data_IF_482895693953
#
_entry.id   IF_482895693953
#
_cell.length_a   1.000
_cell.length_b   1.000
_cell.length_c   1.000
_cell.angle_alpha   90.00
_cell.angle_beta   90.00
_cell.angle_gamma   90.00
#
_symmetry.space_group_name_H-M   'P 1'
#
loop_
_entity.id
_entity.type
_entity.pdbx_description
1 polymer ?
#
# COMPACT_ATOMS: atom_id res chain seq x y z
N UNK A 1 -9.68 -23.94 3.95
CA UNK A 1 -9.25 -24.10 1.78
C UNK A 1 -9.89 -22.72 1.61
N UNK A 2 -8.97 -21.50 1.31
CA UNK A 2 -9.55 -20.72 0.98
C UNK A 2 -9.75 -20.52 -0.59
N UNK A 3 -10.59 -20.19 -1.28
CA UNK A 3 -10.81 -19.80 -2.66
C UNK A 3 -9.48 -19.12 -3.29
N UNK A 4 -9.00 -19.56 -4.82
CA UNK A 4 -7.89 -18.40 -5.15
C UNK A 4 -8.54 -17.18 -6.03
N UNK A 5 -8.74 -16.09 -5.59
CA UNK A 5 -9.43 -15.36 -6.85
C UNK A 5 -8.57 -15.69 -8.27
N UNK A 6 -8.41 -16.46 -8.42
CA UNK A 6 -7.99 -17.42 -10.25
C UNK A 6 -9.39 -16.54 -10.93
N UNK A 7 -9.70 -16.11 -12.00
CA UNK A 7 -10.40 -16.13 -12.94
C UNK A 7 -10.49 -17.57 -13.83
N UNK A 8 -11.80 -18.41 -13.42
CA UNK A 8 -11.56 -20.04 -14.36
C UNK A 8 -11.22 -20.01 -15.49
N UNK A 9 -9.64 -20.01 -15.73
CA UNK A 9 -9.95 -21.55 -17.16
C UNK A 9 -8.66 -22.39 -15.82
N UNK A 10 -9.31 -23.51 -15.81
CA UNK A 10 -8.94 -24.46 -15.54
C UNK A 10 -8.36 -25.02 -16.50
N UNK A 11 -6.78 -24.86 -16.65
CA UNK A 11 -5.94 -25.50 -17.85
C UNK A 11 -4.88 -26.19 -16.82
N UNK A 12 -5.13 -27.53 -16.48
CA UNK A 12 -4.08 -28.27 -16.19
C UNK A 12 -2.51 -27.84 -16.01
N UNK A 13 -1.74 -28.24 -14.92
CA UNK A 13 -0.22 -27.66 -14.63
C UNK A 13 0.54 -28.50 -15.73
N UNK A 14 0.85 -27.98 -17.08
CA UNK A 14 1.74 -28.08 -18.14
C UNK A 14 3.21 -27.10 -17.66
N UNK A 15 3.36 -27.91 -17.21
CA UNK A 15 4.62 -27.58 -16.57
C UNK A 15 5.63 -26.93 -18.42
N UNK A 16 5.40 -26.95 -19.22
CA UNK A 16 6.23 -26.73 -20.52
C UNK A 16 6.16 -25.90 -21.06
N UNK A 17 5.54 -24.15 -20.59
CA UNK A 17 5.97 -23.06 -21.67
C UNK A 17 6.35 -22.28 -20.88
N UNK A 18 7.79 -21.68 -21.94
CA UNK A 18 8.15 -20.35 -21.64
C UNK A 18 6.86 -19.76 -21.88
N UNK A 19 7.39 -18.58 -20.56
CA UNK A 19 6.14 -17.16 -20.40
C UNK A 19 7.13 -16.25 -19.79
N UNK A 20 6.17 -15.00 -19.82
CA UNK A 20 6.28 -13.90 -19.37
C UNK A 20 5.02 -13.84 -18.29
N UNK A 21 5.19 -14.02 -16.76
CA UNK A 21 4.94 -13.31 -15.68
C UNK A 21 4.71 -12.04 -15.30
N UNK A 22 3.93 -11.17 -15.23
CA UNK A 22 3.83 -9.59 -14.46
C UNK A 22 2.74 -9.85 -13.73
N UNK A 23 3.32 -9.63 -12.73
CA UNK A 23 2.98 -9.79 -11.21
C UNK A 23 3.08 -8.51 -10.40
N UNK A 24 1.31 -7.53 -9.81
CA UNK A 24 1.18 -7.05 -9.25
C UNK A 24 0.78 -7.22 -7.85
N UNK A 25 1.64 -6.13 -6.87
CA UNK A 25 1.43 -6.52 -5.22
C UNK A 25 1.48 -5.14 -4.61
N UNK A 26 0.62 -5.16 -3.78
CA UNK A 26 1.02 -3.61 -2.82
C UNK A 26 2.20 -3.59 -1.85
N UNK A 27 2.58 -4.38 -1.02
CA UNK A 27 3.99 -4.81 -0.40
C UNK A 27 4.49 -5.70 -1.14
N UNK A 28 6.19 -5.95 -0.47
CA UNK A 28 7.02 -7.13 -0.93
C UNK A 28 6.68 -8.13 -0.10
N UNK A 29 5.86 -8.51 1.20
CA UNK A 29 5.09 -9.05 2.19
C UNK A 29 3.69 -9.25 2.11
N UNK A 30 3.33 -8.83 0.80
CA UNK A 30 2.05 -8.99 0.43
C UNK A 30 1.00 -10.75 0.17
N UNK A 31 0.41 -11.20 0.35
CA UNK A 31 -0.36 -12.46 0.18
C UNK A 31 -1.52 -12.55 -1.25
N UNK A 32 -1.83 -10.90 -1.45
CA UNK A 32 -2.63 -10.91 -2.40
C UNK A 32 -2.21 -10.34 -3.43
N UNK A 33 -1.63 -11.23 -4.51
CA UNK A 33 -0.99 -10.95 -5.74
C UNK A 33 -2.07 -11.04 -6.94
N UNK A 34 -1.80 -9.78 -8.07
CA UNK A 34 -2.60 -9.81 -9.40
C UNK A 34 -1.83 -10.71 -10.47
N UNK A 35 -2.18 -11.27 -11.29
CA UNK A 35 -0.72 -11.67 -12.27
C UNK A 35 -1.53 -12.13 -13.68
N UNK A 36 -0.28 -12.00 -15.00
CA UNK A 36 -1.02 -12.04 -16.24
C UNK A 36 0.05 -13.01 -16.33
N UNK A 37 -0.16 -14.25 -17.04
CA UNK A 37 0.77 -14.63 -17.63
C UNK A 37 0.58 -14.99 -19.24
N UNK A 38 1.93 -14.28 -19.86
CA UNK A 38 1.60 -13.85 -21.35
C UNK A 38 2.79 -14.81 -22.29
N UNK A 39 1.92 -15.86 -22.99
CA UNK A 39 2.38 -16.42 -23.62
C UNK A 39 3.04 -16.07 -24.97
N UNK A 40 3.48 -15.04 -25.30
CA UNK A 40 4.12 -14.36 -26.38
C UNK A 40 5.18 -15.01 -26.89
N UNK A 41 5.60 -15.91 -27.90
CA UNK A 41 7.31 -16.29 -27.96
C UNK A 41 8.07 -15.31 -28.34
N UNK A 42 7.57 -13.97 -29.15
CA UNK A 42 7.95 -12.92 -29.83
C UNK A 42 8.59 -12.15 -28.55
N UNK A 43 7.72 -12.16 -27.69
CA UNK A 43 8.03 -11.44 -26.55
C UNK A 43 8.87 -11.61 -25.50
N UNK A 44 8.84 -13.34 -25.23
CA UNK A 44 9.74 -13.84 -24.80
C UNK A 44 11.33 -13.66 -25.05
N UNK A 45 11.13 -14.33 -26.14
CA UNK A 45 12.81 -13.86 -26.83
C UNK A 45 13.10 -12.65 -26.92
N UNK A 46 12.73 -11.36 -27.35
CA UNK A 46 13.09 -10.14 -27.19
C UNK A 46 13.64 -9.87 -25.65
N UNK A 47 13.00 -10.05 -24.41
CA UNK A 47 13.06 -9.71 -23.42
C UNK A 47 14.35 -10.82 -23.16
N UNK A 48 14.60 -12.12 -23.39
CA UNK A 48 15.29 -13.04 -23.32
C UNK A 48 16.80 -12.33 -24.01
N UNK A 49 16.38 -12.49 -24.74
CA UNK A 49 17.78 -11.77 -26.05
C UNK A 49 18.82 -10.67 -25.45
N UNK A 50 17.42 -9.78 -24.72
CA UNK A 50 17.80 -8.03 -24.22
C UNK A 50 18.80 -8.65 -22.71
N UNK A 51 17.98 -9.44 -21.74
CA UNK A 51 18.84 -9.81 -20.78
C UNK A 51 20.66 -10.74 -20.91
N UNK A 52 20.25 -11.48 -22.53
CA UNK A 52 21.49 -12.26 -22.47
C UNK A 52 23.07 -11.13 -22.92
N UNK A 53 22.45 -10.52 -23.62
CA UNK A 53 23.38 -9.54 -24.95
C UNK A 53 24.33 -8.52 -23.77
N UNK A 54 25.34 -8.63 -24.07
CA UNK A 54 26.49 -8.00 -23.56
C UNK A 54 26.28 -6.16 -24.21
N UNK A 55 26.28 -6.17 -25.29
CA UNK A 55 25.56 -4.86 -25.26
C UNK A 55 24.56 -3.95 -24.45
N UNK A 56 23.44 -4.88 -24.22
CA UNK A 56 22.60 -4.18 -23.10
C UNK A 56 23.09 -2.98 -22.25
N UNK A 57 22.99 -2.08 -21.89
CA UNK A 57 22.81 -1.00 -20.84
C UNK A 57 23.03 -1.70 -19.72
N UNK A 58 23.74 -1.70 -18.59
CA UNK A 58 22.98 -2.18 -17.55
C UNK A 58 23.62 -1.02 -16.30
N UNK A 59 23.49 -0.78 -15.34
CA UNK A 59 23.81 -0.10 -14.23
C UNK A 59 24.04 -0.76 -12.70
N UNK A 60 25.02 -0.95 -12.47
CA UNK A 60 24.93 -1.63 -11.06
C UNK A 60 24.42 -0.64 -9.41
N UNK A 61 23.84 -1.04 -9.48
CA UNK A 61 22.84 -0.73 -8.06
C UNK A 61 23.14 -1.15 -6.85
N UNK A 62 23.27 -0.29 -5.66
CA UNK A 62 23.10 -0.37 -4.36
C UNK A 62 21.73 -0.59 -3.91
N UNK A 63 21.42 0.33 -4.25
CA UNK A 63 19.77 0.74 -3.70
C UNK A 63 18.53 1.18 -4.71
N UNK A 64 17.35 1.48 -4.39
CA UNK A 64 16.52 1.56 -5.61
C UNK A 64 15.42 1.63 -4.69
N UNK A 65 14.30 2.64 -5.26
CA UNK A 65 12.82 2.54 -4.69
C UNK A 65 11.66 1.82 -4.77
N UNK A 66 11.07 1.27 -3.75
CA UNK A 66 9.83 0.46 -3.95
C UNK A 66 9.28 0.28 -5.02
N UNK A 67 8.54 -0.76 -5.87
CA UNK A 67 7.81 -1.14 -6.60
C UNK A 67 7.05 -1.92 -6.65
N UNK A 68 5.69 -2.28 -6.62
CA UNK A 68 4.35 -2.79 -7.13
C UNK A 68 4.91 -3.97 -8.05
N UNK A 69 5.43 -3.55 -9.21
CA UNK A 69 5.97 -4.80 -10.41
C UNK A 69 6.60 -5.61 -10.37
N UNK A 70 6.58 -6.39 -11.00
CA UNK A 70 7.77 -7.48 -11.11
C UNK A 70 7.33 -8.34 -12.70
N UNK A 71 8.58 -8.61 -12.43
CA UNK A 71 8.34 -9.35 -13.94
C UNK A 71 8.65 -10.98 -14.01
N UNK A 72 8.57 -11.78 -14.26
CA UNK A 72 9.21 -13.02 -13.97
C UNK A 72 8.84 -13.44 -15.32
N UNK A 73 10.30 -14.10 -15.87
CA UNK A 73 10.38 -15.07 -17.14
C UNK A 73 10.74 -16.07 -16.28
N UNK A 74 9.71 -17.25 -16.93
CA UNK A 74 9.33 -18.09 -16.36
C UNK A 74 9.91 -19.66 -17.59
N UNK A 75 10.60 -20.52 -17.70
CA UNK A 75 11.41 -21.49 -18.57
C UNK A 75 10.61 -22.67 -18.10
N UNK A 76 11.09 -23.99 -18.40
CA UNK A 76 10.73 -25.46 -18.22
C UNK A 76 11.77 -25.33 -17.04
N UNK A 77 12.59 -24.80 -16.84
CA UNK A 77 13.73 -25.42 -15.39
C UNK A 77 14.03 -24.23 -14.47
N UNK A 78 13.15 -22.80 -15.54
CA UNK A 78 14.16 -21.91 -14.64
C UNK A 78 13.49 -20.88 -14.27
N UNK A 79 13.22 -19.87 -13.44
CA UNK A 79 12.43 -18.84 -12.92
C UNK A 79 13.32 -17.44 -12.89
N UNK A 80 12.82 -16.25 -13.12
CA UNK A 80 14.06 -15.33 -12.94
C UNK A 80 13.32 -14.35 -13.05
N UNK A 81 13.08 -13.62 -11.20
CA UNK A 81 12.24 -12.41 -11.14
C UNK A 81 13.04 -11.56 -11.15
N UNK A 82 12.70 -10.41 -12.05
CA UNK A 82 13.08 -8.83 -11.81
C UNK A 82 12.13 -7.91 -11.68
N UNK A 83 12.35 -7.27 -10.77
CA UNK A 83 11.67 -5.97 -10.21
C UNK A 83 11.71 -5.37 -11.02
N UNK A 84 10.18 -3.91 -11.87
CA UNK A 84 10.01 -3.22 -12.75
C UNK A 84 9.84 -2.17 -12.05
N UNK A 85 11.15 -1.03 -12.29
CA UNK A 85 11.19 0.46 -11.68
C UNK A 85 10.07 0.99 -12.16
N UNK A 86 10.13 2.26 -11.64
CA UNK A 86 9.01 3.69 -12.24
C UNK A 86 9.43 3.67 -13.91
N UNK A 87 10.19 3.49 -14.10
CA UNK A 87 10.92 4.18 -15.31
C UNK A 87 10.49 2.68 -16.38
N UNK A 88 10.11 1.53 -15.74
CA UNK A 88 10.00 0.44 -16.38
C UNK A 88 11.26 -0.27 -17.23
N UNK A 89 12.43 -0.23 -16.22
CA UNK A 89 13.54 -1.04 -16.44
C UNK A 89 13.39 -1.96 -15.32
N UNK A 90 13.82 -3.02 -15.56
CA UNK A 90 14.41 -4.11 -15.07
C UNK A 90 14.96 -4.09 -13.72
N UNK A 91 15.25 -4.64 -12.36
CA UNK A 91 16.40 -4.97 -11.55
C UNK A 91 16.30 -6.04 -10.92
N UNK A 92 17.56 -7.17 -11.13
CA UNK A 92 18.07 -8.00 -10.55
C UNK A 92 18.54 -7.53 -9.28
N UNK A 93 17.51 -7.96 -8.33
CA UNK A 93 18.12 -7.47 -7.04
C UNK A 93 19.03 -8.32 -6.23
N UNK A 94 18.81 -9.48 -6.81
CA UNK A 94 19.85 -10.63 -6.45
C UNK A 94 21.73 -10.27 -6.99
N UNK A 95 21.71 -9.76 -8.35
CA UNK A 95 22.90 -9.19 -8.69
C UNK A 95 23.41 -7.81 -8.81
N UNK A 96 22.10 -6.69 -7.93
CA UNK A 96 22.22 -5.79 -7.88
C UNK A 96 22.70 -4.74 -9.19
N UNK A 97 21.69 -5.44 -10.49
CA UNK A 97 21.90 -4.74 -11.39
C UNK A 97 20.38 -4.18 -12.33
N UNK A 98 20.32 -3.08 -12.77
CA UNK A 98 19.23 -2.32 -13.63
C UNK A 98 19.63 -3.01 -15.05
N UNK A 99 18.83 -3.55 -15.67
CA UNK A 99 18.62 -3.11 -16.81
C UNK A 99 17.87 -1.90 -17.73
N UNK A 100 18.27 -1.37 -18.66
CA UNK A 100 18.16 -0.41 -19.24
C UNK A 100 16.84 -1.10 -20.50
N UNK A 101 15.93 -0.45 -20.69
CA UNK A 101 14.92 -1.33 -21.55
C UNK A 101 14.89 -0.58 -23.19
N UNK A 102 14.78 -0.89 -23.82
CA UNK A 102 14.62 -0.34 -25.14
C UNK A 102 13.19 0.28 -24.57
N UNK A 103 13.28 1.39 -25.48
CA UNK A 103 11.62 1.98 -25.78
C UNK A 103 10.73 1.15 -26.02
N UNK A 104 10.85 0.19 -27.49
CA UNK A 104 9.49 -0.71 -27.78
C UNK A 104 9.36 -1.94 -26.76
N UNK A 105 9.96 -2.20 -26.07
CA UNK A 105 9.87 -3.29 -24.77
C UNK A 105 9.00 -2.78 -23.47
N UNK A 106 9.57 -1.36 -22.96
CA UNK A 106 8.68 -0.54 -22.34
C UNK A 106 7.37 -0.36 -22.74
N UNK A 107 7.01 0.49 -23.63
CA UNK A 107 5.95 -0.11 -24.43
C UNK A 107 4.74 -1.23 -23.87
N UNK A 108 5.30 -2.09 -24.20
CA UNK A 108 4.66 -3.37 -24.23
C UNK A 108 4.55 -3.79 -23.08
N UNK A 109 5.81 -3.67 -22.24
CA UNK A 109 5.50 -4.25 -20.94
C UNK A 109 4.82 -3.13 -19.94
N UNK A 110 4.42 -1.89 -20.27
CA UNK A 110 3.83 -0.56 -19.68
C UNK A 110 2.24 -0.81 -19.82
N UNK A 111 1.56 -2.04 -20.97
CA UNK A 111 0.47 -2.23 -21.27
C UNK A 111 -0.16 -3.18 -20.54
N UNK A 112 1.13 -4.20 -20.24
CA UNK A 112 0.66 -5.29 -19.19
C UNK A 112 0.67 -5.08 -17.68
N UNK A 113 1.65 -4.25 -17.48
CA UNK A 113 1.66 -3.50 -16.31
C UNK A 113 0.42 -3.11 -15.40
N UNK A 114 0.01 -2.00 -16.70
CA UNK A 114 -1.40 -1.16 -16.55
C UNK A 114 -2.38 -2.38 -16.48
N UNK A 115 -2.75 -3.35 -17.37
CA UNK A 115 -3.96 -4.07 -17.08
C UNK A 115 -4.00 -5.15 -15.91
N UNK A 116 -2.59 -5.18 -15.09
CA UNK A 116 -2.92 -6.10 -13.76
C UNK A 116 -2.92 -5.06 -12.72
N UNK A 117 -2.03 -3.76 -12.83
CA UNK A 117 -2.89 -2.64 -12.00
C UNK A 117 -4.06 -2.47 -11.61
N UNK A 118 -4.98 -2.26 -12.80
CA UNK A 118 -6.32 -2.00 -12.61
C UNK A 118 -7.07 -3.13 -12.06
N UNK A 119 -6.26 -4.35 -12.38
CA UNK A 119 -7.20 -5.39 -11.82
C UNK A 119 -6.77 -5.17 -10.37
N UNK A 120 -5.46 -4.93 -9.73
CA UNK A 120 -5.07 -5.39 -8.38
C UNK A 120 -5.72 -4.10 -7.41
N UNK A 121 -5.75 -3.18 -8.06
CA UNK A 121 -6.23 -1.64 -7.37
C UNK A 121 -7.24 -1.27 -7.47
N UNK A 122 -8.09 -0.44 -6.48
CA UNK A 122 -9.23 -0.13 -6.78
C UNK A 122 -9.30 1.37 -7.08
N UNK A 123 -10.31 2.03 -7.82
CA UNK A 123 -10.55 2.99 -7.90
C UNK A 123 -11.21 4.20 -7.12
N UNK A 124 -10.00 5.36 -7.19
CA UNK A 124 -9.74 6.34 -6.07
C UNK A 124 -11.19 6.83 -6.07
N UNK A 125 -12.60 6.68 -5.25
CA UNK A 125 -14.15 7.48 -5.71
C UNK A 125 -14.06 8.20 -4.54
N UNK A 126 -14.55 9.58 -4.59
CA UNK A 126 -15.13 10.65 -3.31
C UNK A 126 -16.42 9.73 -3.25
N UNK A 127 -16.63 10.24 -1.22
CA UNK A 127 -17.74 9.64 -0.99
C UNK A 127 -19.04 9.80 -0.90
N UNK A 128 -19.48 10.96 -2.29
CA UNK A 128 -20.55 11.18 -2.74
C UNK A 128 -20.61 10.03 -4.07
N UNK A 129 -19.94 9.56 -4.75
CA UNK A 129 -19.73 8.63 -5.63
C UNK A 129 -19.81 7.36 -4.65
N UNK A 130 -19.13 7.41 -4.08
CA UNK A 130 -19.17 5.72 -3.33
C UNK A 130 -20.63 5.54 -2.91
N UNK A 131 -21.11 6.71 -1.94
CA UNK A 131 -23.00 6.49 -1.54
C UNK A 131 -23.34 6.32 -2.31
N UNK A 132 -23.71 6.77 -3.60
CA UNK A 132 -24.11 6.23 -4.85
C UNK A 132 -24.61 4.92 -5.16
N UNK A 133 -23.42 4.73 -5.54
CA UNK A 133 -23.06 2.58 -5.37
C UNK A 133 -22.80 2.14 -4.18
N UNK A 134 -22.96 2.25 -3.10
CA UNK A 134 -23.29 1.44 -1.99
C UNK A 134 -24.34 2.10 -1.20
N UNK A 135 -25.41 2.33 -1.77
CA UNK A 135 -26.70 2.64 -1.12
C UNK A 135 -27.33 2.18 0.46
N UNK A 136 -27.55 3.11 1.55
CA UNK A 136 -28.11 2.11 2.35
C UNK A 136 -29.10 0.74 2.33
N UNK A 137 -28.48 -0.26 3.36
CA UNK A 137 -28.72 -2.32 3.05
C UNK A 137 -27.93 -2.48 2.23
N UNK A 138 -27.40 -1.69 1.02
CA UNK A 138 -26.50 -3.01 -0.12
C UNK A 138 -25.73 -3.78 0.81
N UNK A 139 -25.44 -5.01 0.23
CA UNK A 139 -24.74 -5.58 0.71
C UNK A 139 -23.49 -6.03 -0.10
N UNK A 140 -22.31 -5.81 0.11
CA UNK A 140 -21.12 -6.29 -0.85
C UNK A 140 -19.97 -6.98 -0.38
N UNK A 141 -18.95 -6.88 -0.91
CA UNK A 141 -17.42 -7.54 -0.39
C UNK A 141 -16.06 -6.94 -0.19
N UNK A 142 -15.31 -6.70 1.14
CA UNK A 142 -14.68 -5.74 1.25
C UNK A 142 -13.34 -6.71 1.43
N UNK A 143 -12.46 -6.87 0.73
CA UNK A 143 -11.11 -7.20 1.06
C UNK A 143 -10.18 -6.45 1.20
N UNK A 144 -9.11 -7.22 2.22
CA UNK A 144 -8.10 -7.01 1.93
C UNK A 144 -6.77 -6.61 1.64
N UNK A 145 -6.21 -5.34 1.03
CA UNK A 145 -5.58 -5.33 0.03
C UNK A 145 -4.10 -6.08 0.43
N UNK A 146 -3.64 -6.89 2.07
CA UNK A 146 -2.12 -7.11 1.83
C UNK A 146 -2.77 -8.72 1.90
N UNK A 147 -3.71 -9.10 2.71
CA UNK A 147 -4.00 -10.53 2.79
C UNK A 147 -4.64 -11.15 2.13
N UNK A 148 -5.65 -10.76 1.23
CA UNK A 148 -6.38 -10.68 -0.28
C UNK A 148 -7.58 -11.49 0.37
N UNK A 149 -7.69 -11.94 2.09
CA UNK A 149 -8.73 -11.98 2.76
C UNK A 149 -10.32 -11.25 2.43
N UNK A 150 -11.33 -12.24 2.37
CA UNK A 150 -12.57 -11.45 2.02
C UNK A 150 -13.66 -11.61 2.47
N UNK A 151 -14.78 -10.43 2.89
CA UNK A 151 -15.48 -11.14 4.20
C UNK A 151 -16.62 -9.85 3.45
N UNK A 152 -18.52 -10.72 3.37
CA UNK A 152 -19.35 -9.79 3.30
C UNK A 152 -19.56 -8.87 4.57
N UNK A 153 -20.45 -7.76 3.72
CA UNK A 153 -20.61 -6.37 4.99
C UNK A 153 -22.33 -6.22 4.11
N UNK A 154 -22.72 -5.45 5.31
CA UNK A 154 -23.94 -4.65 4.54
C UNK A 154 -23.85 -3.35 5.31
N UNK A 155 -24.12 -2.17 4.39
CA UNK A 155 -24.14 -0.58 4.78
C UNK A 155 -25.17 -0.13 5.55
N UNK A 156 -24.97 0.29 7.44
CA UNK A 156 -26.45 -0.13 8.14
C UNK A 156 -26.20 1.50 7.66
N UNK A 157 -25.61 2.23 7.96
CA UNK A 157 -25.89 4.06 8.27
C UNK A 157 -24.73 4.63 7.21
N UNK A 158 -24.02 5.64 8.13
CA UNK A 158 -23.01 6.89 7.45
C UNK A 158 -23.77 8.00 6.63
N UNK A 159 -23.24 8.91 6.88
CA UNK A 159 -23.46 10.19 6.01
C UNK A 159 -22.44 10.68 5.22
N UNK A 160 -21.29 10.36 6.26
CA UNK A 160 -19.82 11.09 6.03
C UNK A 160 -18.83 10.07 5.27
N UNK A 161 -19.05 8.80 5.45
CA UNK A 161 -18.31 7.70 5.51
C UNK A 161 -19.35 6.27 5.39
N UNK A 162 -19.19 4.68 5.30
CA UNK A 162 -19.69 4.32 5.21
C UNK A 162 -19.68 3.26 6.54
N UNK A 163 -20.99 3.33 7.44
CA UNK A 163 -21.14 2.16 8.78
C UNK A 163 -21.66 0.77 8.15
N UNK A 164 -20.75 0.10 8.11
CA UNK A 164 -20.93 -1.19 8.06
C UNK A 164 -20.96 -2.54 9.23
N UNK A 165 -21.58 -3.25 8.89
CA UNK A 165 -21.42 -4.70 9.40
C UNK A 165 -21.15 -5.84 8.55
N UNK A 166 -20.37 -6.60 9.62
CA UNK A 166 -20.21 -8.15 8.81
C UNK A 166 -21.70 -8.94 8.56
N UNK A 167 -21.82 -9.30 7.60
CA UNK A 167 -22.74 -9.91 7.26
C UNK A 167 -23.18 -11.33 8.55
N UNK A 168 -22.53 -12.27 8.08
CA UNK A 168 -22.27 -13.20 9.22
C UNK A 168 -21.16 -13.40 10.38
N UNK A 169 -21.25 -14.12 11.74
CA UNK A 169 -20.12 -14.58 12.44
C UNK A 169 -19.15 -15.26 11.43
N UNK A 170 -18.96 -15.64 10.14
CA UNK A 170 -17.92 -16.30 9.57
C UNK A 170 -17.51 -15.28 9.16
N UNK A 171 -17.86 -14.21 8.54
CA UNK A 171 -17.11 -12.71 8.21
C UNK A 171 -16.74 -11.87 9.05
N UNK A 172 -17.48 -12.00 10.71
CA UNK A 172 -16.65 -11.23 11.45
C UNK A 172 -15.32 -11.77 12.44
N UNK A 173 -15.30 -13.60 11.61
CA UNK A 173 -14.12 -14.35 11.78
C UNK A 173 -13.12 -13.90 10.52
N UNK A 174 -13.38 -14.02 9.78
CA UNK A 174 -12.47 -13.13 8.93
C UNK A 174 -11.96 -12.00 8.82
N UNK A 175 -12.48 -10.72 9.59
CA UNK A 175 -12.59 -9.63 9.53
C UNK A 175 -11.64 -9.56 11.11
N UNK A 176 -11.61 -10.10 12.15
CA UNK A 176 -10.95 -10.57 13.11
C UNK A 176 -9.78 -10.89 12.89
N UNK A 177 -9.35 -12.28 11.56
CA UNK A 177 -8.06 -12.34 11.31
C UNK A 177 -7.34 -11.63 10.51
N UNK A 178 -8.10 -10.65 9.46
CA UNK A 178 -7.44 -9.80 9.14
C UNK A 178 -6.65 -8.83 10.05
N UNK A 179 -7.33 -8.88 11.83
CA UNK A 179 -6.56 -7.68 12.59
C UNK A 179 -6.31 -8.56 13.62
N UNK A 180 -5.39 -9.83 13.09
CA UNK A 180 -4.10 -10.98 13.97
C UNK A 180 -5.19 -11.44 14.79
N UNK A 181 -6.41 -11.26 14.99
CA UNK A 181 -7.08 -11.86 16.42
C UNK A 181 -7.84 -11.03 17.23
N UNK A 182 -7.27 -9.79 16.67
CA UNK A 182 -8.03 -8.85 17.81
C UNK A 182 -8.44 -7.58 17.03
N UNK A 183 -9.74 -7.08 17.57
CA UNK A 183 -10.45 -5.69 17.22
C UNK A 183 -9.25 -4.48 17.23
N UNK A 184 -9.15 -3.66 16.04
CA UNK A 184 -8.31 -2.72 16.01
C UNK A 184 -8.74 -1.28 15.41
N UNK A 185 -8.99 0.06 16.19
CA UNK A 185 -8.58 1.08 15.24
C UNK A 185 -7.96 1.41 14.22
N UNK A 186 -6.30 0.22 14.05
CA UNK A 186 -5.56 0.49 12.23
C UNK A 186 -6.31 0.67 11.42
N UNK A 187 -6.25 1.36 10.71
CA UNK A 187 -6.76 1.56 9.35
C UNK A 187 -5.79 0.32 8.48
N UNK A 188 -6.56 -0.06 7.31
CA UNK A 188 -6.25 -1.12 6.45
C UNK A 188 -6.80 -0.45 5.24
N UNK A 189 -5.87 -0.67 3.90
CA UNK A 189 -6.31 -0.41 2.76
C UNK A 189 -7.00 -1.77 2.29
N UNK A 190 -8.08 -1.69 1.92
CA UNK A 190 -9.20 -2.47 1.31
C UNK A 190 -9.94 -2.25 -0.05
N UNK A 191 -10.52 -2.97 -0.38
CA UNK A 191 -11.31 -2.88 -2.16
C UNK A 191 -12.34 -3.65 -1.81
N UNK A 192 -13.36 -2.75 -2.37
CA UNK A 192 -14.75 -2.91 -2.04
C UNK A 192 -14.98 -3.71 -3.47
N UNK A 193 -15.63 -4.72 -3.88
CA UNK A 193 -16.24 -5.59 -5.02
C UNK A 193 -17.14 -4.84 -5.71
N UNK A 194 -17.04 -4.15 -6.82
CA UNK A 194 -18.37 -3.70 -7.60
C UNK A 194 -18.12 -4.02 -8.89
N UNK A 195 -18.20 -5.49 -9.22
CA UNK A 195 -18.87 -5.61 -11.06
C UNK A 195 -17.28 -6.15 -11.69
N UNK A 196 -16.57 -5.58 -12.30
CA UNK A 196 -15.51 -5.74 -13.11
C UNK A 196 -14.58 -5.18 -12.26
N UNK A 197 -14.99 -4.14 -11.46
CA UNK A 197 -13.74 -3.59 -10.72
C UNK A 197 -14.00 -3.33 -9.39
N UNK A 198 -12.96 -2.71 -8.93
CA UNK A 198 -12.70 -2.88 -7.17
C UNK A 198 -12.44 -1.32 -6.83
N UNK A 199 -13.29 -0.65 -6.15
CA UNK A 199 -13.32 0.86 -5.30
C UNK A 199 -12.48 0.68 -4.03
N UNK A 200 -11.68 1.39 -4.22
CA UNK A 200 -10.17 2.01 -3.03
C UNK A 200 -10.78 2.41 -2.13
N UNK A 201 -10.84 1.58 -0.49
CA UNK A 201 -11.36 2.07 0.40
C UNK A 201 -10.41 1.83 1.36
N UNK A 202 -10.52 2.21 2.86
CA UNK A 202 -9.90 2.14 4.23
C UNK A 202 -10.64 1.58 5.83
N UNK A 203 -10.52 0.96 5.67
CA UNK A 203 -11.42 0.03 6.82
C UNK A 203 -11.17 0.96 8.33
N UNK A 204 -11.46 0.54 9.41
CA UNK A 204 -10.96 0.39 10.63
C UNK A 204 -11.45 -1.33 11.10
N UNK A 205 -11.36 -1.14 12.48
CA UNK A 205 -11.70 -2.99 12.52
C UNK A 205 -12.44 -2.91 14.13
N UNK A 206 -12.79 -1.57 15.09
CA UNK A 206 -13.19 -1.96 15.63
C UNK A 206 -14.67 -1.66 15.65
N UNK A 207 -15.33 -2.50 16.77
CA UNK A 207 -16.76 -2.42 16.49
C UNK A 207 -16.94 -1.34 17.52
N UNK A 208 -18.29 -0.43 17.01
CA UNK A 208 -18.43 0.40 17.74
C UNK A 208 -19.94 1.16 17.47
N UNK A 209 -20.39 1.88 18.15
CA UNK A 209 -21.88 2.46 18.02
C UNK A 209 -23.08 1.69 17.68
N UNK A 210 -23.81 1.56 16.84
CA UNK A 210 -25.25 0.54 17.50
C UNK A 210 -25.19 -0.97 16.10
N UNK A 211 -25.60 -1.52 16.91
CA UNK A 211 -26.05 -2.84 16.58
C UNK A 211 -27.15 -3.23 15.67
N UNK A 212 -26.79 -3.82 14.82
CA UNK A 212 -28.55 -4.52 14.37
C UNK A 212 -28.16 -5.57 13.39
N UNK A 213 -27.27 -6.40 13.07
CA UNK A 213 -27.61 -7.57 12.33
C UNK A 213 -27.18 -8.29 13.71
N UNK A 214 -28.31 -8.81 13.97
CA UNK A 214 -28.21 -10.16 15.46
C UNK A 214 -27.24 -11.50 14.34
N UNK A 215 -26.70 -12.41 15.22
CA UNK A 215 -25.82 -13.33 15.08
C UNK A 215 -24.42 -13.28 14.67
N UNK A 216 -24.34 -12.31 13.98
CA UNK A 216 -22.65 -11.90 13.41
C UNK A 216 -21.83 -11.97 14.24
N UNK A 217 -21.61 -12.46 15.58
CA UNK A 217 -20.63 -11.92 16.25
C UNK A 217 -19.68 -10.74 16.06
N UNK A 218 -20.47 -9.71 15.77
CA UNK A 218 -19.64 -8.64 15.86
C UNK A 218 -20.98 -7.24 16.18
N UNK A 219 -20.37 -6.84 17.51
CA UNK A 219 -21.17 -5.94 18.57
C UNK A 219 -21.37 -4.29 18.09
N UNK A 220 -21.67 -3.70 16.84
CA UNK A 220 -21.66 -2.21 16.76
C UNK A 220 -21.68 -2.32 15.06
N UNK A 221 -21.00 -1.96 14.71
CA UNK A 221 -20.24 -1.26 13.15
C UNK A 221 -19.02 -0.99 12.86
N UNK A 222 -18.66 -0.69 12.09
CA UNK A 222 -17.21 -0.11 11.88
C UNK A 222 -17.54 0.42 10.21
N UNK A 223 -16.49 1.59 10.05
CA UNK A 223 -16.55 2.17 9.33
C UNK A 223 -15.58 2.18 8.04
N UNK A 224 -16.05 2.17 6.68
CA UNK A 224 -15.02 2.49 5.56
C UNK A 224 -15.12 3.81 4.77
N UNK A 225 -13.92 4.37 5.12
CA UNK A 225 -13.82 5.38 4.21
C UNK A 225 -13.46 5.42 2.91
N UNK A 226 -13.91 6.93 2.02
CA UNK A 226 -13.57 6.94 0.55
C UNK A 226 -12.82 8.42 0.30
N UNK A 227 -12.67 8.87 -0.42
CA UNK A 227 -12.07 9.70 -0.27
C UNK A 227 -12.65 11.71 0.20
N UNK A 228 -12.57 12.05 0.96
CA UNK A 228 -13.04 13.06 1.30
C UNK A 228 -14.14 12.96 2.38
N UNK A 229 -13.85 11.48 2.73
CA UNK A 229 -14.38 11.25 3.86
C UNK A 229 -14.24 12.13 4.87
N UNK A 230 -14.80 12.39 6.40
CA UNK A 230 -14.60 12.98 7.30
C UNK A 230 -15.10 11.86 9.08
N UNK A 231 -14.32 12.64 9.53
CA UNK A 231 -14.78 11.56 11.05
C UNK A 231 -16.37 12.31 11.98
N UNK A 232 -16.77 11.35 12.53
CA UNK A 232 -18.13 11.76 12.82
C UNK A 232 -17.57 13.09 13.97
N UNK A 233 -16.37 12.76 14.89
CA UNK A 233 -16.16 14.24 15.63
C UNK A 233 -15.57 15.24 15.23
N UNK A 234 -14.50 15.42 14.42
CA UNK A 234 -13.74 16.48 14.02
C UNK A 234 -13.81 17.03 12.21
N UNK A 235 -14.71 17.95 11.56
CA UNK A 235 -14.86 18.01 10.38
C UNK A 235 -13.29 17.88 9.54
N UNK A 236 -11.75 17.77 9.99
CA UNK A 236 -10.86 17.53 9.28
C UNK A 236 -11.17 15.87 8.79
N UNK A 237 -9.84 16.20 7.71
CA UNK A 237 -9.83 14.90 6.74
C UNK A 237 -8.60 13.73 7.70
N UNK A 238 -9.31 12.36 8.25
CA UNK A 238 -8.31 11.90 9.22
C UNK A 238 -7.03 10.77 7.95
N UNK A 239 -5.97 11.66 7.90
CA UNK A 239 -5.07 11.78 7.23
C UNK A 239 -4.23 9.98 6.88
N UNK A 240 -4.47 9.50 8.06
CA UNK A 240 -4.50 7.97 8.31
C UNK A 240 -5.25 7.11 7.24
N UNK A 241 -6.77 7.40 6.88
CA UNK A 241 -7.61 6.94 6.29
C UNK A 241 -7.29 7.46 4.78
N UNK A 242 -6.81 8.30 4.75
CA UNK A 242 -6.08 8.91 3.14
C UNK A 242 -5.14 8.17 2.76
N UNK A 243 -4.01 7.85 3.72
CA UNK A 243 -2.52 7.12 3.18
C UNK A 243 -3.09 5.63 2.74
N UNK A 244 -4.08 5.00 3.38
CA UNK A 244 -4.34 3.89 3.55
C UNK A 244 -5.49 3.39 1.87
N UNK A 245 -6.33 5.15 1.65
CA UNK A 245 -7.05 4.83 0.16
C UNK A 245 -6.28 4.94 -1.07
N UNK A 246 -4.69 6.13 -0.89
CA UNK A 246 -3.72 6.35 -1.95
C UNK A 246 -2.87 4.97 -1.77
N UNK A 247 -3.08 4.17 -0.80
CA UNK A 247 -2.73 2.49 -1.40
C UNK A 247 -3.44 1.75 -1.61
N UNK A 248 -4.63 1.69 -1.26
CA UNK A 248 -5.97 0.90 -2.10
C UNK A 248 -6.26 1.17 -3.35
N UNK A 249 -5.52 2.55 -3.87
CA UNK A 249 -5.51 2.94 -5.10
C UNK A 249 -4.09 2.42 -6.18
N UNK A 250 -3.45 2.34 -5.22
CA UNK A 250 -1.79 2.05 -6.34
C UNK A 250 -1.30 3.36 -6.59
N UNK A 251 -1.86 4.54 -5.61
CA UNK A 251 -1.47 6.21 -5.91
C UNK A 251 -0.37 6.91 -4.66
N UNK A 252 -0.02 5.44 -4.03
CA UNK A 252 0.62 6.31 -2.55
C UNK A 252 2.06 6.88 -2.99
N UNK A 253 2.83 6.05 -3.81
CA UNK A 253 3.93 6.80 -4.04
C UNK A 253 4.00 8.29 -5.20
N UNK A 254 3.00 8.81 -5.63
CA UNK A 254 2.84 9.78 -6.42
C UNK A 254 2.52 10.91 -5.49
N UNK A 255 0.95 10.29 -4.29
CA UNK A 255 1.28 11.12 -3.53
C UNK A 255 2.34 11.62 -2.67
N UNK A 256 2.98 10.79 -2.44
CA UNK A 256 4.25 11.11 -1.62
C UNK A 256 5.48 12.09 -2.19
N UNK A 257 5.50 11.95 -3.87
CA UNK A 257 6.05 12.60 -4.78
C UNK A 257 5.90 14.11 -4.82
N UNK A 258 4.35 14.62 -4.65
CA UNK A 258 3.85 15.88 -4.33
C UNK A 258 3.83 16.27 -3.43
N UNK A 259 4.35 15.24 -2.06
CA UNK A 259 4.28 15.87 -0.74
C UNK A 259 5.44 17.12 -0.14
N UNK A 260 4.73 17.83 0.88
CA UNK A 260 5.68 18.89 1.44
C UNK A 260 6.46 18.15 2.44
N UNK A 261 7.13 18.96 3.32
CA UNK A 261 8.22 18.39 4.07
C UNK A 261 7.30 18.05 5.41
N UNK A 262 6.08 18.97 5.48
CA UNK A 262 5.08 18.56 6.65
C UNK A 262 4.31 17.76 6.22
N UNK A 263 3.82 17.13 5.14
CA UNK A 263 3.00 15.67 4.89
C UNK A 263 4.19 14.89 4.77
N UNK A 264 5.10 14.89 4.48
CA UNK A 264 6.45 13.34 4.66
C UNK A 264 6.31 13.34 6.20
N UNK A 265 6.73 14.04 6.97
CA UNK A 265 6.51 14.28 8.05
C UNK A 265 5.09 13.48 9.22
N UNK A 266 3.92 13.69 8.78
CA UNK A 266 2.46 13.38 9.08
C UNK A 266 2.95 12.16 8.54
N UNK A 267 3.34 11.66 7.16
CA UNK A 267 3.38 10.68 6.55
C UNK A 267 4.50 9.50 7.53
N UNK A 268 4.95 10.02 8.11
CA UNK A 268 6.35 9.22 9.12
C UNK A 268 5.39 8.95 10.12
N UNK A 269 4.39 10.00 10.68
CA UNK A 269 4.40 9.06 11.74
C UNK A 269 2.57 8.39 11.61
N UNK A 270 2.02 8.35 10.47
CA UNK A 270 1.10 7.35 10.16
C UNK A 270 1.66 6.21 10.16
N UNK A 271 2.84 6.13 9.39
CA UNK A 271 3.68 5.18 9.03
C UNK A 271 3.89 4.08 10.24
N UNK A 272 4.07 4.44 11.33
CA UNK A 272 4.77 4.00 12.83
C UNK A 272 2.92 3.83 13.60
N UNK A 273 2.09 4.73 13.50
CA UNK A 273 0.64 4.51 14.27
C UNK A 273 0.20 3.20 13.56
N UNK A 274 0.05 3.04 11.96
CA UNK A 274 -0.26 2.07 11.33
C UNK A 274 0.31 0.86 11.22
N UNK A 275 1.58 0.93 11.34
CA UNK A 275 2.50 -0.24 11.66
C UNK A 275 3.37 -0.64 10.15
N UNK A 276 2.89 0.57 9.23
CA UNK A 276 2.59 -0.23 7.81
C UNK A 276 3.87 0.33 7.52
N UNK A 277 5.06 -0.56 7.54
CA UNK A 277 5.95 -0.58 7.06
C UNK A 277 6.36 0.00 5.24
N UNK A 278 5.87 -0.58 4.81
CA UNK A 278 5.51 0.11 3.07
C UNK A 278 5.54 1.47 3.29
N UNK A 279 4.63 1.99 3.61
CA UNK A 279 4.30 3.66 4.14
C UNK A 279 5.75 4.28 4.44
N UNK A 280 6.08 3.43 5.43
CA UNK A 280 7.59 4.14 5.77
C UNK A 280 8.58 4.24 4.71
N UNK A 281 9.20 2.90 4.36
CA UNK A 281 10.15 2.82 3.45
C UNK A 281 10.06 3.93 2.38
N UNK A 282 8.61 4.23 1.68
CA UNK A 282 8.69 5.14 0.50
C UNK A 282 8.89 6.56 1.12
N UNK A 283 9.16 7.02 2.62
CA UNK A 283 9.41 8.41 3.13
C UNK A 283 10.55 8.19 3.03
N UNK A 284 11.77 7.53 2.73
CA UNK A 284 13.42 7.25 3.03
C UNK A 284 14.30 7.27 1.11
N UNK A 285 15.17 7.78 0.73
CA UNK A 285 15.59 7.36 -0.31
C UNK A 285 15.27 6.30 -1.03
N UNK A 286 15.99 5.48 -0.26
CA UNK A 286 15.72 4.02 -0.61
C UNK A 286 14.94 2.96 0.59
N UNK A 287 14.52 1.62 -0.18
CA UNK A 287 14.12 0.96 0.42
C UNK A 287 14.48 -0.11 1.55
N UNK A 288 15.72 0.16 1.61
CA UNK A 288 16.77 -0.08 2.80
C UNK A 288 17.81 0.84 3.25
N UNK A 289 17.08 1.80 3.59
CA UNK A 289 18.10 2.56 4.89
C UNK A 289 17.95 2.11 6.11
N UNK A 290 19.01 2.43 6.49
CA UNK A 290 19.72 1.69 7.84
C UNK A 290 18.52 1.83 9.13
N UNK A 291 17.91 3.23 9.06
CA UNK A 291 16.97 3.55 9.55
C UNK A 291 15.71 2.75 10.17
N UNK A 292 15.43 2.28 9.02
CA UNK A 292 14.27 1.65 8.93
C UNK A 292 14.09 0.17 9.79
N UNK A 293 14.80 -0.40 10.23
CA UNK A 293 15.07 -1.22 11.50
C UNK A 293 14.27 -0.85 12.61
N UNK A 294 15.35 0.68 12.94
CA UNK A 294 15.19 1.06 14.21
C UNK A 294 13.43 0.88 14.35
N UNK A 295 12.79 2.11 13.30
CA UNK A 295 11.79 2.27 13.50
C UNK A 295 10.83 1.51 13.43
N UNK A 296 10.99 0.42 12.75
CA UNK A 296 10.02 -1.16 12.60
C UNK A 296 9.82 -1.52 14.07
N UNK A 297 10.98 -1.85 14.87
CA UNK A 297 11.29 -2.10 16.58
C UNK A 297 10.51 -0.71 16.91
N UNK A 298 10.68 0.52 16.74
CA UNK A 298 9.58 1.26 17.68
C UNK A 298 7.90 0.73 17.32
N UNK A 299 7.53 0.66 16.16
CA UNK A 299 6.07 0.33 15.91
C UNK A 299 5.47 -0.63 16.58
N UNK A 300 6.54 -1.77 17.02
CA UNK A 300 6.32 -3.03 17.74
C UNK A 300 6.42 -2.52 19.25
N UNK A 301 6.99 -1.46 20.12
CA UNK A 301 7.25 -1.29 21.27
C UNK A 301 6.05 -0.39 21.75
N UNK A 302 6.05 0.56 20.71
CA UNK A 302 4.62 1.18 20.89
C UNK A 302 3.64 1.16 20.42
N UNK A 303 2.38 1.48 21.57
CA UNK A 303 1.03 1.30 20.65
C UNK A 303 0.57 2.86 20.56
N UNK A 304 1.15 3.73 20.69
CA UNK A 304 0.67 5.18 20.38
C UNK A 304 2.11 6.05 19.77
N UNK A 305 1.88 7.11 18.99
CA UNK A 305 2.94 7.65 18.94
C UNK A 305 1.63 9.52 18.86
N UNK A 306 1.96 10.78 19.08
CA UNK A 306 1.05 11.92 18.78
C UNK A 306 1.92 13.11 19.07
N UNK A 307 2.09 13.70 17.76
CA UNK A 307 2.51 15.11 17.66
C UNK A 307 1.88 16.11 18.59
N UNK A 308 3.07 16.82 19.01
CA UNK A 308 2.39 17.50 20.34
C UNK A 308 3.04 19.30 19.63
N UNK A 309 3.84 19.71 18.55
CA UNK A 309 4.03 20.73 18.25
C UNK A 309 3.36 21.07 17.25
N UNK A 310 3.14 22.27 16.63
CA UNK A 310 2.54 22.70 15.23
C UNK A 310 4.27 22.76 14.31
N UNK A 311 3.79 23.29 13.00
CA UNK A 311 5.19 22.81 11.98
C UNK A 311 5.32 24.62 12.45
N UNK A 312 6.62 24.25 12.19
CA UNK A 312 7.22 26.26 12.16
C UNK A 312 7.17 26.73 11.02
N UNK A 313 6.16 28.06 10.77
CA UNK A 313 6.68 28.61 9.53
C UNK A 313 7.62 28.70 8.82
N UNK A 314 8.10 28.19 8.22
CA UNK A 314 9.33 28.00 7.46
C UNK A 314 9.19 28.00 5.71
N UNK A 315 9.95 29.94 4.77
CA UNK A 315 9.93 29.82 3.65
C UNK A 315 10.84 28.84 2.78
N UNK A 316 10.74 27.89 2.13
CA UNK A 316 11.52 26.75 1.83
C UNK A 316 12.16 27.29 0.41
N UNK A 317 13.24 27.48 0.57
CA UNK A 317 14.14 28.06 -0.90
C UNK A 317 15.39 26.77 -0.52
N UNK A 318 15.84 25.89 0.32
CA UNK A 318 16.80 25.23 0.47
C UNK A 318 16.51 23.54 0.30
N UNK A 319 17.71 22.82 -0.71
CA UNK A 319 17.69 21.76 -0.88
C UNK A 319 17.45 20.96 0.76
N UNK A 320 18.01 21.32 1.54
CA UNK A 320 17.87 20.23 2.89
C UNK A 320 17.23 21.46 4.23
N UNK A 321 16.46 20.85 4.94
CA UNK A 321 15.39 21.35 6.18
C UNK A 321 15.83 20.32 7.43
N UNK A 322 15.94 20.85 8.54
CA UNK A 322 15.83 20.25 9.40
C UNK A 322 14.36 20.34 10.51
N UNK A 323 13.63 19.63 11.13
CA UNK A 323 12.46 20.39 11.52
C UNK A 323 12.56 19.26 12.71
N UNK A 324 12.57 19.75 13.92
CA UNK A 324 11.99 19.34 15.17
C UNK A 324 10.55 19.70 15.41
N UNK A 325 10.15 18.34 15.77
CA UNK A 325 8.67 17.39 16.00
C UNK A 325 9.09 16.87 17.57
N UNK A 326 8.33 17.86 19.00
CA UNK A 326 7.89 17.14 19.81
C UNK A 326 7.04 16.40 20.21
N UNK A 327 6.98 15.17 20.28
CA UNK A 327 6.03 13.96 20.41
C UNK A 327 5.74 13.42 21.47
N UNK A 328 4.89 12.48 21.76
CA UNK A 328 4.21 12.16 22.96
C UNK A 328 4.42 10.04 22.13
N UNK A 329 5.34 9.49 22.82
CA UNK A 329 5.69 7.47 22.61
C UNK A 329 4.84 7.49 24.10
N UNK A 330 3.71 6.49 23.55
CA UNK A 330 2.66 5.58 24.44
C UNK A 330 3.61 4.03 24.56
N UNK A 331 3.96 3.67 25.62
CA UNK A 331 4.54 2.09 25.35
C UNK A 331 3.36 1.08 25.83
N UNK A 332 3.55 -0.31 25.28
CA UNK A 332 2.60 -1.08 25.32
C UNK A 332 1.86 -1.07 26.87
N UNK A 333 3.10 -0.82 27.51
CA UNK A 333 2.75 -0.63 29.09
C UNK A 333 2.01 0.48 30.04
N UNK A 334 1.15 1.24 28.97
CA UNK A 334 0.84 2.55 28.91
C UNK A 334 1.72 3.80 29.44
N UNK A 335 3.20 3.37 29.21
CA UNK A 335 3.74 5.08 29.93
C UNK A 335 4.12 5.84 28.74
N UNK A 336 4.09 6.85 29.39
CA UNK A 336 4.24 7.86 28.44
C UNK A 336 5.54 8.57 28.29
N UNK A 337 6.03 8.84 27.32
CA UNK A 337 7.36 9.75 27.11
C UNK A 337 7.58 10.38 26.25
N UNK A 338 8.02 12.12 26.34
CA UNK A 338 8.02 12.70 25.54
C UNK A 338 9.71 12.42 24.62
N UNK A 339 9.57 12.79 23.37
CA UNK A 339 10.77 12.76 22.52
C UNK A 339 10.58 13.96 21.59
N UNK A 340 11.84 14.46 21.69
CA UNK A 340 11.85 15.65 20.22
C UNK A 340 12.85 14.73 18.87
N UNK A 341 12.06 14.48 17.62
CA UNK A 341 12.63 13.71 17.13
C UNK A 341 12.99 15.51 15.63
N UNK A 342 14.30 14.70 15.56
CA UNK A 342 14.94 15.74 14.06
C UNK A 342 14.53 15.38 12.71
N UNK A 343 13.61 15.48 12.09
CA UNK A 343 13.62 15.29 10.60
C UNK A 343 14.79 16.03 9.83
N UNK A 344 15.85 15.65 9.19
CA UNK A 344 16.76 15.98 8.50
C UNK A 344 16.04 15.50 6.62
N UNK A 345 15.58 16.65 6.52
CA UNK A 345 14.68 16.21 4.65
C UNK A 345 15.42 17.14 3.72
N UNK A 346 15.19 16.10 3.02
CA UNK A 346 16.78 16.25 1.74
C UNK A 346 15.04 16.31 0.34
N UNK A 347 15.52 17.61 -0.31
CA UNK A 347 14.39 18.06 -2.03
C UNK A 347 15.70 17.15 -2.78
N UNK A 348 14.90 16.40 -3.82
CA UNK A 348 15.47 16.03 -4.72
C UNK A 348 15.57 17.08 -6.11
N UNK A 349 16.72 17.27 -6.37
CA UNK A 349 16.43 18.66 -7.30
C UNK A 349 16.06 18.11 -8.36
N UNK A 350 15.69 17.70 -8.99
CA UNK A 350 15.09 17.15 -10.26
C UNK A 350 13.66 17.04 -9.85
N UNK A 351 13.48 16.51 -9.19
CA UNK A 351 12.11 15.90 -9.16
C UNK A 351 10.76 16.51 -8.07
N UNK A 352 11.74 17.38 -7.40
CA UNK A 352 11.50 18.49 -6.14
C UNK A 352 10.89 17.36 -4.79
N UNK A 353 11.01 16.07 -5.39
CA UNK A 353 10.44 15.32 -4.09
C UNK A 353 10.77 15.59 -2.62
N UNK A 354 10.70 15.52 -1.86
CA UNK A 354 11.36 15.43 -0.50
C UNK A 354 11.25 13.90 0.12
N UNK A 355 12.09 14.03 1.06
CA UNK A 355 12.38 12.56 1.53
C UNK A 355 13.10 12.49 3.02
N UNK A 356 12.78 11.51 3.61
CA UNK A 356 13.60 11.83 5.06
C UNK A 356 15.15 10.92 4.96
N UNK A 357 16.00 12.26 4.83
CA UNK A 357 17.45 11.75 4.73
C UNK A 357 17.80 11.01 6.01
N UNK A 358 17.65 11.47 7.64
CA UNK A 358 17.94 11.46 9.32
C UNK A 358 16.97 11.47 9.31
N UNK A 359 16.86 11.01 10.37
CA UNK A 359 15.95 11.04 11.91
C UNK A 359 16.55 11.02 13.26
N UNK A 360 16.63 11.75 14.11
CA UNK A 360 17.46 11.75 15.26
C UNK A 360 16.17 12.05 16.15
N UNK A 361 16.66 11.28 17.79
CA UNK A 361 15.96 11.11 18.55
C UNK A 361 16.36 11.64 19.67
N UNK A 362 15.98 12.98 20.34
CA UNK A 362 16.30 12.89 21.75
C UNK A 362 15.25 12.85 22.49
N UNK A 363 15.43 12.62 24.21
CA UNK A 363 14.70 11.95 25.09
C UNK A 363 14.43 13.50 25.93
#
# INVERSE_FOLDING_TARGET
MLPNNSLGFEISPNQSLKQIIIQIQSTESSNNTSSLSIRSKELFRQVEKMLKDKNTLKTKIKYHHISDATLILQNKNQTKTYVINEMLNLIDEKQGVLFHLPSDLKIKINKYVNIVRKKHYGYLLTWEQAKEKLPKYSIFTVIDLETGLSFKVQRRAGSKHADVQPLTAKDSKIMKQIYNGQWSWNRRAVLIQSGDYSIAGSMNGMPHGGDGIPHNDFSGHFCIHFLGSTTHRLKNVDLSHQSMLYKAAGMWTKYIQSATPNDVIDSFFIALNQKDLFLLKTLFPHKNHDQIETFKEEMETNSKIRRLSSYAEEEYDDLWLVIPIQAVLTTKHNKNQIVVYHFYLQKNAITNTWKIYDVTKNY
#
